data_IF_856356918656
#
_entry.id   IF_856356918656
#
_cell.length_a   1.000
_cell.length_b   1.000
_cell.length_c   1.000
_cell.angle_alpha   90.00
_cell.angle_beta   90.00
_cell.angle_gamma   90.00
#
_symmetry.space_group_name_H-M   'P 1'
#
loop_
_entity.id
_entity.type
_entity.pdbx_description
1 polymer ?
#
# COMPACT_ATOMS: atom_id res chain seq x y z
N UNK A 1 19.27 3.22 34.92
CA UNK A 1 19.98 3.16 33.25
C UNK A 1 19.55 4.22 32.29
N UNK A 2 20.66 5.20 32.34
CA UNK A 2 20.32 6.39 31.31
C UNK A 2 19.66 6.44 30.48
N UNK A 3 18.49 7.36 30.14
CA UNK A 3 17.91 6.96 28.55
C UNK A 3 18.78 8.27 28.26
N UNK A 4 19.03 7.85 26.94
CA UNK A 4 19.82 9.14 26.65
C UNK A 4 18.66 9.50 25.56
N UNK A 5 18.40 11.10 25.79
CA UNK A 5 18.12 12.34 25.20
C UNK A 5 18.34 12.53 23.69
N UNK A 6 18.65 11.97 22.33
CA UNK A 6 18.67 12.48 20.95
C UNK A 6 18.24 13.64 20.95
N UNK A 7 18.38 14.51 20.79
CA UNK A 7 18.27 15.93 20.54
C UNK A 7 18.26 16.24 19.14
N UNK A 8 17.15 16.63 18.67
CA UNK A 8 17.29 16.89 17.25
C UNK A 8 17.22 18.31 17.10
N UNK A 9 17.83 19.34 16.29
CA UNK A 9 17.90 20.28 16.09
C UNK A 9 16.42 21.10 15.36
N UNK A 10 16.15 21.64 15.86
CA UNK A 10 15.52 23.08 14.71
C UNK A 10 14.24 22.78 13.87
N UNK A 11 12.93 23.48 14.77
CA UNK A 11 11.90 22.95 13.61
C UNK A 11 10.63 22.77 14.52
N UNK A 12 10.16 23.98 15.33
CA UNK A 12 8.75 24.44 15.63
C UNK A 12 7.60 23.21 16.38
N UNK A 13 7.49 22.96 17.39
CA UNK A 13 5.84 22.69 18.31
C UNK A 13 4.87 22.45 17.45
N UNK A 14 4.67 21.66 16.66
CA UNK A 14 3.54 20.87 16.68
C UNK A 14 3.48 19.48 16.59
N UNK A 15 2.24 19.11 17.73
CA UNK A 15 2.07 17.81 18.45
C UNK A 15 2.44 16.52 17.13
N UNK A 16 2.84 15.63 17.19
CA UNK A 16 2.81 14.12 17.12
C UNK A 16 2.22 13.76 15.72
N UNK A 17 2.21 14.89 14.81
CA UNK A 17 1.84 14.47 13.30
C UNK A 17 2.79 14.10 12.49
N UNK A 18 2.91 13.19 12.00
CA UNK A 18 3.42 12.54 10.94
C UNK A 18 2.50 13.15 9.77
N UNK A 19 3.69 13.43 9.32
CA UNK A 19 3.24 14.37 7.74
C UNK A 19 3.14 13.49 6.52
N UNK A 20 1.92 13.40 6.22
CA UNK A 20 2.03 12.39 4.74
C UNK A 20 2.87 12.32 4.33
N UNK A 21 4.07 13.17 3.78
CA UNK A 21 4.93 13.16 3.09
C UNK A 21 6.20 12.37 4.03
N UNK A 22 6.26 12.03 5.31
CA UNK A 22 7.20 11.43 6.26
C UNK A 22 8.01 12.38 6.82
N UNK A 23 8.91 11.90 7.22
CA UNK A 23 9.98 12.76 8.14
C UNK A 23 11.03 13.71 7.61
N UNK A 24 10.80 13.33 6.48
CA UNK A 24 11.76 14.19 5.00
C UNK A 24 10.94 14.62 4.04
N UNK A 25 10.48 16.04 3.82
CA UNK A 25 10.00 15.70 2.20
C UNK A 25 10.62 15.72 1.48
N UNK A 26 10.74 15.29 0.31
CA UNK A 26 11.46 14.64 -0.88
C UNK A 26 11.73 15.99 -1.63
N UNK A 27 12.22 16.36 -1.69
CA UNK A 27 13.51 17.14 -2.96
C UNK A 27 12.33 17.75 -4.25
N UNK A 28 11.81 16.62 -4.80
CA UNK A 28 10.84 17.19 -5.83
C UNK A 28 9.29 17.68 -5.06
N UNK A 29 9.06 17.68 -3.88
CA UNK A 29 8.13 18.41 -3.46
C UNK A 29 8.60 19.95 -2.87
N UNK A 30 9.57 19.42 -2.98
CA UNK A 30 10.30 21.08 -2.55
C UNK A 30 10.00 22.00 -3.23
N UNK A 31 10.91 21.39 -4.78
CA UNK A 31 10.68 22.05 -5.99
C UNK A 31 9.41 22.39 -6.64
N UNK A 32 8.51 21.54 -6.83
CA UNK A 32 7.34 21.91 -6.90
C UNK A 32 6.68 23.18 -6.48
N UNK A 33 6.66 23.81 -5.81
CA UNK A 33 5.65 25.13 -5.77
C UNK A 33 6.53 25.89 -6.88
N UNK A 34 7.35 26.12 -7.12
CA UNK A 34 8.34 27.14 -8.12
C UNK A 34 7.98 27.11 -9.32
N UNK A 35 7.64 25.79 -9.90
CA UNK A 35 7.15 25.18 -11.26
C UNK A 35 5.93 25.34 -10.93
N UNK A 36 4.58 25.33 -10.06
CA UNK A 36 3.61 25.38 -10.71
C UNK A 36 3.37 26.75 -10.45
N UNK A 37 4.34 27.59 -9.94
CA UNK A 37 3.64 29.24 -10.93
C UNK A 37 4.04 29.50 -11.82
N UNK A 38 4.28 28.59 -12.77
CA UNK A 38 4.60 29.14 -14.30
C UNK A 38 3.60 28.51 -15.10
N UNK A 39 2.82 27.89 -14.75
CA UNK A 39 2.02 26.64 -15.13
C UNK A 39 0.51 27.32 -14.95
N UNK A 40 -0.21 27.26 -16.05
CA UNK A 40 -1.57 27.56 -15.74
C UNK A 40 -2.69 26.48 -15.59
N UNK A 41 -3.65 26.87 -15.02
CA UNK A 41 -4.57 25.81 -14.66
C UNK A 41 -5.55 24.97 -15.42
N UNK A 42 -5.28 24.90 -16.82
CA UNK A 42 -6.17 23.89 -17.49
C UNK A 42 -5.11 22.45 -17.79
N UNK A 43 -3.79 22.90 -18.23
CA UNK A 43 -2.16 22.30 -18.24
C UNK A 43 -2.38 21.35 -16.77
N UNK A 44 -2.09 22.39 -16.05
CA UNK A 44 -2.40 21.56 -14.69
C UNK A 44 -3.11 20.51 -14.32
N UNK A 45 -4.69 20.94 -15.10
CA UNK A 45 -5.67 19.70 -14.65
C UNK A 45 -5.36 18.66 -15.70
N UNK A 46 -4.89 18.73 -16.84
CA UNK A 46 -4.27 17.87 -17.67
C UNK A 46 -3.41 17.02 -17.22
N UNK A 47 -1.78 17.43 -16.57
CA UNK A 47 -0.97 16.68 -16.23
C UNK A 47 -2.03 16.17 -15.00
N UNK A 48 -3.09 16.56 -14.27
CA UNK A 48 -3.31 15.50 -12.93
C UNK A 48 -4.37 14.64 -13.42
N UNK A 49 -5.33 15.03 -14.73
CA UNK A 49 -5.53 13.67 -15.43
C UNK A 49 -4.78 12.48 -15.55
N UNK A 50 -3.29 13.03 -16.99
CA UNK A 50 -2.77 11.96 -16.85
C UNK A 50 -2.11 11.12 -15.40
N UNK A 51 -1.75 11.71 -14.56
CA UNK A 51 -1.56 11.17 -13.29
C UNK A 51 -2.08 10.26 -12.78
N UNK A 52 -3.33 10.36 -13.16
CA UNK A 52 -5.04 9.74 -12.33
C UNK A 52 -4.93 8.54 -13.04
N UNK A 53 -4.75 8.78 -14.82
CA UNK A 53 -4.93 7.45 -15.51
C UNK A 53 -4.02 6.61 -15.37
N UNK A 54 -2.65 6.99 -15.32
CA UNK A 54 -1.32 6.61 -14.76
C UNK A 54 -1.64 5.16 -13.49
N UNK A 55 -2.45 6.39 -12.49
CA UNK A 55 -2.52 5.63 -11.18
C UNK A 55 -3.74 4.39 -11.57
N UNK A 56 -4.21 4.86 -12.23
CA UNK A 56 -5.72 3.46 -12.31
C UNK A 56 -4.77 2.36 -13.27
N UNK A 57 -3.74 2.49 -13.76
CA UNK A 57 -3.25 1.34 -14.69
C UNK A 57 -3.99 1.54 -15.82
N UNK A 58 -4.30 2.46 -16.72
CA UNK A 58 -4.55 2.91 -17.98
C UNK A 58 -3.53 3.11 -18.53
N UNK A 59 -3.36 2.63 -19.97
CA UNK A 59 -2.18 3.68 -20.93
C UNK A 59 -2.41 4.46 -21.11
N UNK A 60 -1.45 5.53 -20.68
CA UNK A 60 -1.63 6.93 -21.01
C UNK A 60 -1.18 7.08 -22.40
N UNK A 61 -2.37 8.19 -22.71
CA UNK A 61 -2.13 8.08 -24.40
C UNK A 61 -0.87 9.47 -24.88
N UNK A 62 -0.11 8.50 -25.50
CA UNK A 62 0.74 9.31 -26.01
C UNK A 62 0.79 11.07 -26.27
N UNK A 63 -0.22 11.16 -27.32
CA UNK A 63 -0.70 12.02 -27.40
C UNK A 63 -0.78 13.05 -26.64
N UNK A 64 -1.81 13.03 -25.55
CA UNK A 64 -1.40 13.55 -24.22
C UNK A 64 -0.34 14.39 -23.84
N UNK A 65 0.93 12.96 -23.30
CA UNK A 65 2.04 13.61 -23.26
C UNK A 65 2.25 14.62 -24.19
N UNK A 66 2.13 13.97 -25.64
CA UNK A 66 2.81 15.29 -26.90
C UNK A 66 2.19 16.75 -26.44
N UNK A 67 0.83 16.91 -26.12
CA UNK A 67 0.28 18.21 -26.48
C UNK A 67 0.69 18.94 -25.04
N UNK A 68 0.86 18.00 -23.81
CA UNK A 68 1.99 18.85 -22.73
C UNK A 68 3.06 19.26 -22.87
N UNK A 69 4.17 18.17 -23.90
CA UNK A 69 5.15 19.22 -23.93
C UNK A 69 5.37 20.27 -25.44
N UNK A 70 4.39 20.42 -26.07
CA UNK A 70 4.33 21.31 -26.97
C UNK A 70 3.89 22.84 -26.18
N UNK A 71 3.29 22.93 -24.63
CA UNK A 71 2.99 23.92 -24.30
C UNK A 71 3.97 24.18 -23.06
N UNK A 72 4.53 23.47 -22.79
CA UNK A 72 5.43 23.84 -21.59
C UNK A 72 6.86 23.02 -21.89
N UNK A 73 8.07 24.12 -21.36
CA UNK A 73 9.27 23.24 -21.37
C UNK A 73 9.57 22.06 -20.96
N UNK A 74 10.37 21.39 -21.31
CA UNK A 74 10.55 19.53 -21.26
C UNK A 74 11.28 19.53 -19.46
N UNK A 75 11.83 20.37 -19.08
CA UNK A 75 12.38 20.78 -17.67
C UNK A 75 10.90 20.64 -16.81
N UNK A 76 10.60 22.38 -16.75
CA UNK A 76 9.22 22.41 -16.11
C UNK A 76 8.10 21.42 -16.32
N UNK A 77 7.52 20.76 -16.98
CA UNK A 77 6.97 19.46 -17.76
C UNK A 77 7.55 18.20 -16.50
N UNK A 78 8.74 18.01 -16.65
CA UNK A 78 9.40 16.78 -15.64
C UNK A 78 9.37 16.85 -14.20
N UNK A 79 9.80 17.89 -13.49
CA UNK A 79 10.05 18.49 -12.28
C UNK A 79 8.37 18.39 -11.60
N UNK A 80 7.57 18.82 -12.35
CA UNK A 80 6.49 18.82 -12.18
C UNK A 80 5.37 17.67 -12.33
N UNK A 81 5.44 16.95 -13.25
CA UNK A 81 5.10 15.67 -13.32
C UNK A 81 5.42 14.89 -12.24
N UNK A 82 6.90 15.08 -11.81
CA UNK A 82 7.56 14.16 -10.76
C UNK A 82 7.16 14.16 -9.17
N UNK A 83 6.68 15.84 -8.87
CA UNK A 83 6.72 16.11 -7.65
C UNK A 83 5.20 15.76 -7.60
N UNK A 84 4.29 15.85 -8.35
CA UNK A 84 3.08 15.80 -8.31
C UNK A 84 2.90 14.46 -8.31
N UNK A 85 3.27 13.31 -9.41
CA UNK A 85 3.50 11.89 -8.37
C UNK A 85 4.14 11.16 -7.51
N UNK A 86 4.86 12.20 -6.94
CA UNK A 86 5.55 11.40 -5.79
C UNK A 86 4.47 12.04 -4.59
N UNK A 87 4.01 13.69 -4.80
CA UNK A 87 2.83 14.05 -3.64
C UNK A 87 1.59 13.34 -3.67
N UNK A 88 0.72 12.60 -4.53
CA UNK A 88 -0.17 11.64 -5.32
C UNK A 88 0.24 10.73 -4.59
N UNK A 89 1.75 9.97 -4.33
CA UNK A 89 1.87 8.55 -4.16
C UNK A 89 2.44 8.73 -3.03
N UNK A 90 2.19 9.48 -2.23
CA UNK A 90 2.67 9.97 -0.75
C UNK A 90 1.31 9.85 0.09
N UNK A 91 0.48 10.12 -0.55
CA UNK A 91 -1.18 10.74 -0.15
C UNK A 91 -1.97 9.24 0.00
N UNK A 92 -1.52 8.78 -1.94
CA UNK A 92 -2.05 7.28 -1.92
C UNK A 92 -2.04 6.09 -1.06
N UNK A 93 -0.58 6.43 -0.27
CA UNK A 93 -0.60 5.26 0.23
C UNK A 93 -1.13 5.37 1.73
N UNK A 94 -1.97 6.31 2.06
CA UNK A 94 -2.14 6.46 3.26
C UNK A 94 -3.66 5.77 3.18
N UNK A 95 -4.23 4.87 3.88
CA UNK A 95 -5.79 4.74 4.44
C UNK A 95 -6.42 5.33 4.68
N UNK A 96 -7.74 5.94 4.00
CA UNK A 96 -8.94 6.92 4.22
C UNK A 96 -9.00 7.10 5.84
N UNK A 97 -8.61 6.27 6.66
CA UNK A 97 -9.02 6.29 8.25
C UNK A 97 -7.93 7.54 9.07
N UNK A 98 -6.98 7.56 8.27
CA UNK A 98 -5.60 7.90 8.91
C UNK A 98 -5.33 9.98 8.31
N UNK A 99 -6.08 9.70 7.50
CA UNK A 99 -5.70 11.40 6.38
C UNK A 99 -7.26 12.26 6.52
N UNK A 100 -7.40 13.04 7.49
CA UNK A 100 -8.24 14.06 7.27
C UNK A 100 -8.51 14.75 6.11
N UNK A 101 -9.56 14.97 5.30
CA UNK A 101 -9.22 16.01 4.48
C UNK A 101 -8.98 17.71 4.56
N UNK A 102 -9.16 18.20 6.31
CA UNK A 102 -8.29 19.18 6.73
C UNK A 102 -7.16 19.43 6.87
N UNK A 103 -6.56 18.37 7.36
CA UNK A 103 -5.26 17.99 8.00
C UNK A 103 -4.38 18.30 6.84
N UNK A 104 -4.82 17.31 5.38
CA UNK A 104 -4.32 17.22 3.85
C UNK A 104 -3.78 18.62 3.71
N UNK A 105 -5.49 19.35 3.82
CA UNK A 105 -5.35 21.08 3.25
C UNK A 105 -4.41 21.92 3.95
N UNK A 106 -4.55 21.98 5.14
CA UNK A 106 -3.33 22.67 6.09
C UNK A 106 -2.10 22.12 5.68
N UNK A 107 -1.38 20.35 5.06
CA UNK A 107 -0.09 20.33 5.10
C UNK A 107 0.16 20.98 3.64
N UNK A 108 -0.79 20.90 2.53
CA UNK A 108 -0.99 21.43 1.60
C UNK A 108 -0.32 23.01 1.03
N UNK A 109 -0.80 23.57 2.27
CA UNK A 109 -0.60 24.77 2.38
C UNK A 109 0.96 25.52 2.96
N UNK A 110 1.47 24.55 3.93
CA UNK A 110 2.23 24.64 4.30
C UNK A 110 3.57 24.45 3.08
N UNK A 111 3.47 23.03 2.56
CA UNK A 111 4.03 23.07 0.98
C UNK A 111 4.56 24.61 0.18
N UNK A 112 3.79 25.12 0.58
CA UNK A 112 3.17 26.15 -0.48
C UNK A 112 2.74 26.21 -1.78
N UNK A 113 1.82 25.40 -1.81
CA UNK A 113 1.31 24.88 -3.15
C UNK A 113 0.20 25.94 -3.29
N UNK A 114 -0.19 26.67 -4.39
CA UNK A 114 -0.64 27.22 -4.53
C UNK A 114 -2.31 27.07 -4.42
N UNK A 115 -3.35 28.09 -3.89
CA UNK A 115 -4.39 27.61 -3.46
C UNK A 115 -5.26 27.23 -4.61
N UNK A 116 -4.94 27.55 -5.84
CA UNK A 116 -5.75 27.44 -6.57
C UNK A 116 -6.00 25.83 -7.90
N UNK A 117 -4.91 25.19 -7.05
CA UNK A 117 -4.90 23.75 -6.72
C UNK A 117 -5.47 22.82 -5.92
N UNK A 118 -4.75 23.11 -4.84
CA UNK A 118 -5.40 22.20 -3.63
C UNK A 118 -6.98 21.70 -4.23
N UNK A 119 -8.21 22.46 -4.11
CA UNK A 119 -9.37 21.46 -4.55
C UNK A 119 -9.15 20.57 -5.65
N UNK A 120 -8.37 20.54 -6.32
CA UNK A 120 -8.28 19.48 -7.52
C UNK A 120 -7.60 18.80 -7.45
N UNK A 121 -6.34 18.60 -6.63
CA UNK A 121 -5.73 17.74 -5.84
C UNK A 121 -6.11 16.86 -5.17
N UNK A 122 -7.20 17.22 -3.65
CA UNK A 122 -7.67 16.99 -2.72
C UNK A 122 -9.35 16.23 -3.49
N UNK A 123 -9.43 16.80 -4.85
CA UNK A 123 -10.71 15.81 -5.25
C UNK A 123 -10.35 14.58 -6.10
N UNK A 124 -9.00 14.47 -6.44
CA UNK A 124 -8.56 12.89 -6.64
C UNK A 124 -7.93 11.89 -5.37
N UNK A 125 -7.60 12.38 -4.48
CA UNK A 125 -7.40 11.65 -3.33
C UNK A 125 -8.16 11.12 -2.50
N UNK A 126 -9.52 12.05 -2.25
CA UNK A 126 -10.91 11.81 -1.12
C UNK A 126 -12.30 11.37 -2.79
N UNK A 127 -12.35 11.39 -3.91
CA UNK A 127 -12.77 11.18 -4.79
C UNK A 127 -13.04 9.90 -5.02
N UNK A 128 -13.80 9.57 -6.09
CA UNK A 128 -14.56 8.22 -6.61
C UNK A 128 -13.59 7.24 -7.33
N UNK A 129 -12.90 7.90 -7.56
CA UNK A 129 -11.65 7.46 -8.42
C UNK A 129 -10.75 6.42 -7.33
N UNK A 130 -10.11 6.99 -6.22
CA UNK A 130 -9.84 6.29 -5.47
C UNK A 130 -9.44 4.71 -5.40
N UNK A 131 -10.74 4.52 -4.90
CA UNK A 131 -11.06 3.06 -4.98
C UNK A 131 -10.60 2.19 -6.07
N UNK A 132 -10.31 2.87 -7.48
CA UNK A 132 -10.12 1.98 -8.62
C UNK A 132 -8.71 2.10 -8.71
N UNK A 133 -7.65 3.39 -8.28
CA UNK A 133 -6.75 3.28 -7.79
C UNK A 133 -5.78 2.20 -6.82
N UNK A 134 -6.58 1.98 -5.37
CA UNK A 134 -6.07 1.17 -4.27
C UNK A 134 -6.52 0.09 -4.65
N UNK A 135 -7.66 -0.73 -5.76
CA UNK A 135 -7.69 -1.42 -6.35
C UNK A 135 -6.77 -2.54 -7.32
N UNK A 136 -6.35 -1.29 -8.60
CA UNK A 136 -5.28 -1.67 -9.27
C UNK A 136 -4.03 -1.81 -8.89
N UNK A 137 -2.89 -0.83 -7.16
CA UNK A 137 -2.30 -0.86 -6.93
C UNK A 137 -2.44 -2.28 -6.07
N UNK A 138 -3.40 -2.79 -5.27
CA UNK A 138 -3.70 -3.95 -4.88
C UNK A 138 -3.55 -4.75 -5.80
N UNK A 139 -4.03 -5.31 -6.81
CA UNK A 139 -3.61 -6.19 -8.23
C UNK A 139 -1.87 -6.24 -8.86
N UNK A 140 -1.77 -5.20 -9.25
CA UNK A 140 -0.72 -5.09 -9.85
C UNK A 140 0.93 -4.71 -8.65
N UNK A 141 0.19 -4.53 -7.25
CA UNK A 141 1.72 -4.65 -6.58
C UNK A 141 2.21 -6.03 -6.41
N UNK A 142 3.47 -6.36 -5.74
CA UNK A 142 4.68 -6.81 -5.32
C UNK A 142 3.62 -7.76 -4.38
N UNK A 143 2.89 -9.18 -4.64
CA UNK A 143 2.31 -9.97 -3.76
C UNK A 143 3.56 -11.29 -2.75
N UNK A 144 3.06 -11.49 -1.73
CA UNK A 144 3.74 -13.11 -1.41
C UNK A 144 3.05 -13.96 -1.64
N UNK A 145 3.34 -15.21 -2.37
CA UNK A 145 2.93 -16.20 -2.12
C UNK A 145 1.45 -16.63 -2.20
N UNK A 146 0.54 -16.58 -1.87
CA UNK A 146 -0.84 -16.92 -1.91
C UNK A 146 -1.10 -18.27 -1.75
N UNK A 147 -2.23 -18.91 -0.56
CA UNK A 147 -2.06 -20.34 -0.97
C UNK A 147 -3.38 -20.18 -1.44
N UNK A 148 -3.21 -21.37 -2.53
CA UNK A 148 -4.89 -21.21 -3.81
C UNK A 148 -5.23 -22.53 -3.52
N UNK A 149 -4.87 -23.74 -2.87
CA UNK A 149 -5.53 -25.16 -2.71
C UNK A 149 -4.90 -25.98 -1.84
N UNK A 150 -5.60 -26.60 -0.89
CA UNK A 150 -4.79 -27.16 0.10
C UNK A 150 -6.32 -28.49 0.03
N UNK A 151 -5.62 -29.76 -0.20
CA UNK A 151 -5.66 -30.57 -1.17
C UNK A 151 -5.39 -31.57 0.58
N UNK A 152 -6.43 -32.38 1.23
CA UNK A 152 -5.71 -33.10 2.29
C UNK A 152 -6.23 -34.84 2.44
N UNK A 153 -6.18 -36.33 2.42
CA UNK A 153 -5.93 -37.19 3.28
C UNK A 153 -5.34 -37.88 4.49
N UNK A 154 -6.30 -38.50 5.21
CA UNK A 154 -6.02 -38.96 6.41
C UNK A 154 -5.52 -40.55 5.56
N UNK A 155 -4.50 -41.27 5.93
CA UNK A 155 -3.66 -42.44 5.53
C UNK A 155 -3.71 -42.85 7.20
N UNK A 156 -3.95 -44.40 7.22
CA UNK A 156 -3.84 -44.71 8.33
C UNK A 156 -2.93 -46.07 8.29
N UNK A 157 -1.54 -46.24 8.66
CA UNK A 157 -0.80 -47.55 8.68
C UNK A 157 -1.38 -48.60 9.42
N UNK A 158 -1.87 -49.61 8.80
CA UNK A 158 -1.82 -50.84 9.37
C UNK A 158 -0.14 -51.29 9.50
N UNK A 159 0.44 -51.97 10.72
CA UNK A 159 1.35 -52.58 10.62
C UNK A 159 0.65 -54.26 10.99
N UNK A 160 1.00 -55.10 10.72
CA UNK A 160 0.91 -56.33 10.56
C UNK A 160 1.97 -56.83 11.40
N UNK A 161 2.74 -56.54 12.52
CA UNK A 161 3.69 -57.19 13.37
C UNK A 161 3.00 -57.43 14.46
N UNK A 162 2.96 -58.77 15.39
CA UNK A 162 2.04 -59.08 16.11
C UNK A 162 2.40 -58.69 17.42
N UNK A 163 3.66 -57.58 17.46
CA UNK A 163 3.85 -57.50 19.04
C UNK A 163 3.46 -55.94 19.47
N UNK A 164 2.93 -55.32 18.07
CA UNK A 164 2.32 -54.16 18.80
C UNK A 164 1.49 -53.37 17.62
N UNK A 165 0.36 -53.86 17.53
CA UNK A 165 -0.59 -53.21 16.38
C UNK A 165 -1.07 -51.59 16.70
N UNK A 166 0.03 -50.82 15.89
CA UNK A 166 -0.38 -49.16 16.27
C UNK A 166 -0.88 -48.77 15.15
N UNK A 167 -2.65 -48.89 15.24
CA UNK A 167 -2.93 -47.45 13.92
C UNK A 167 -2.68 -46.34 14.42
N UNK A 168 -1.50 -46.18 13.67
CA UNK A 168 -0.85 -44.33 13.93
C UNK A 168 -1.62 -43.93 12.30
N UNK A 169 -2.59 -42.54 12.58
CA UNK A 169 -3.11 -42.06 11.70
C UNK A 169 -2.42 -40.97 11.11
N UNK A 170 -1.98 -40.56 9.78
CA UNK A 170 -1.09 -39.76 9.33
C UNK A 170 -1.72 -38.47 8.24
N UNK A 171 -1.77 -37.43 7.85
CA UNK A 171 -1.98 -36.12 7.16
C UNK A 171 -1.18 -36.73 5.97
N UNK A 172 -1.60 -36.83 4.72
CA UNK A 172 -0.96 -36.49 3.57
C UNK A 172 -1.47 -35.39 2.94
N UNK A 173 -0.89 -34.21 2.89
CA UNK A 173 -1.60 -32.89 1.83
C UNK A 173 -0.56 -32.57 1.29
N UNK A 174 -1.68 -31.94 -0.48
CA UNK A 174 -1.27 -30.91 -1.22
C UNK A 174 -1.26 -29.60 -0.75
N UNK A 175 -0.21 -28.59 -1.30
CA UNK A 175 -0.38 -27.38 -1.13
C UNK A 175 -0.36 -26.94 -2.63
N UNK A 176 -1.06 -25.96 -2.69
CA UNK A 176 -0.78 -25.17 -3.65
C UNK A 176 -0.88 -23.90 -3.70
N UNK A 177 0.30 -23.22 -4.01
CA UNK A 177 0.63 -21.75 -3.83
C UNK A 177 0.40 -20.68 -5.22
N UNK A 178 0.14 -19.54 -5.39
CA UNK A 178 0.08 -18.59 -6.20
C UNK A 178 1.17 -18.55 -7.08
N UNK A 179 2.00 -18.90 -7.09
CA UNK A 179 3.59 -19.04 -8.06
C UNK A 179 3.58 -20.05 -8.25
N UNK A 180 2.79 -21.21 -8.48
CA UNK A 180 2.06 -22.57 -9.03
C UNK A 180 2.92 -23.18 -8.29
N UNK A 181 3.52 -23.22 -7.05
CA UNK A 181 4.61 -24.35 -6.53
C UNK A 181 3.69 -25.25 -5.29
N UNK A 182 3.59 -26.13 -6.09
CA UNK A 182 2.80 -27.60 -5.47
C UNK A 182 4.00 -28.15 -4.74
N UNK A 183 3.44 -28.42 -3.33
CA UNK A 183 4.07 -28.98 -2.06
C UNK A 183 3.26 -30.14 -1.21
N UNK A 184 4.01 -31.23 -1.53
CA UNK A 184 3.59 -32.45 -1.25
C UNK A 184 4.04 -33.32 0.19
N UNK A 185 3.26 -33.34 1.49
CA UNK A 185 4.01 -33.34 2.52
C UNK A 185 3.22 -34.13 3.30
N UNK A 186 3.69 -35.37 4.22
CA UNK A 186 3.13 -35.75 5.62
C UNK A 186 3.00 -34.91 6.83
N UNK A 187 2.10 -34.68 7.52
CA UNK A 187 1.80 -34.61 9.02
C UNK A 187 1.08 -35.52 9.48
N UNK A 188 2.28 -35.86 11.02
CA UNK A 188 1.69 -36.26 11.88
C UNK A 188 0.89 -35.73 12.99
N UNK A 189 -0.22 -36.53 13.63
CA UNK A 189 -1.32 -36.21 14.76
C UNK A 189 -0.42 -35.43 15.41
N UNK A 190 0.57 -35.59 15.82
CA UNK A 190 1.21 -34.30 17.44
C UNK A 190 1.23 -32.99 16.46
N UNK A 191 2.25 -33.17 15.04
CA UNK A 191 2.58 -31.55 14.00
C UNK A 191 1.01 -31.22 13.61
N UNK A 192 -0.22 -31.61 13.39
CA UNK A 192 -1.23 -31.39 13.02
C UNK A 192 -1.66 -30.49 14.31
N UNK A 193 -1.53 -31.34 15.63
CA UNK A 193 -2.28 -30.53 16.60
C UNK A 193 -1.46 -29.12 17.34
N UNK A 194 0.00 -29.22 16.82
CA UNK A 194 1.11 -27.57 16.87
C UNK A 194 0.54 -26.90 15.75
N UNK A 195 0.27 -27.59 14.50
CA UNK A 195 0.14 -26.73 13.22
C UNK A 195 -1.65 -25.70 13.49
N UNK A 196 -2.65 -26.81 13.94
CA UNK A 196 -3.94 -26.02 14.97
C UNK A 196 -3.60 -25.31 15.70
N UNK A 197 -3.03 -24.92 16.91
CA UNK A 197 -2.77 -24.12 17.69
C UNK A 197 -2.44 -22.52 16.97
N UNK A 198 -0.92 -23.13 16.02
CA UNK A 198 -0.75 -21.92 15.74
C UNK A 198 -1.21 -21.12 14.62
N UNK A 199 -2.21 -21.83 13.94
CA UNK A 199 -3.16 -20.85 13.21
C UNK A 199 -4.27 -20.48 13.98
N UNK A 200 -4.81 -21.09 15.00
CA UNK A 200 -6.01 -20.04 15.87
C UNK A 200 -5.18 -19.52 16.64
N UNK A 201 -4.00 -19.34 17.33
CA UNK A 201 -3.02 -18.35 17.65
C UNK A 201 -3.41 -16.83 16.38
N UNK A 202 -2.76 -17.31 15.62
CA UNK A 202 -2.73 -16.22 14.32
C UNK A 202 -4.61 -15.81 13.89
N UNK A 203 -4.81 -16.50 14.00
CA UNK A 203 -6.60 -15.75 13.65
C UNK A 203 -6.93 -14.74 14.53
N UNK A 204 -6.01 -15.76 16.11
CA UNK A 204 -6.72 -14.95 17.22
C UNK A 204 -6.11 -13.16 16.70
N UNK A 205 -4.89 -13.03 17.10
CA UNK A 205 -4.06 -12.38 16.97
C UNK A 205 -4.93 -10.81 15.70
N UNK A 206 -4.89 -11.59 14.85
CA UNK A 206 -5.68 -10.86 13.18
C UNK A 206 -6.93 -10.30 14.04
N UNK A 207 -7.68 -10.90 14.38
CA UNK A 207 -8.91 -10.32 15.05
C UNK A 207 -8.94 -9.41 15.73
N UNK A 208 -7.58 -9.69 16.86
CA UNK A 208 -7.34 -8.26 17.75
C UNK A 208 -6.49 -7.03 17.16
N UNK A 209 -6.14 -7.41 15.76
CA UNK A 209 -5.85 -6.17 15.21
C UNK A 209 -6.72 -5.33 14.97
N UNK A 210 -7.69 -6.12 13.72
CA UNK A 210 -8.97 -5.45 13.47
C UNK A 210 -9.39 -4.72 14.50
N UNK A 211 -10.22 -5.43 15.60
CA UNK A 211 -10.49 -4.22 16.64
C UNK A 211 -9.59 -3.13 17.06
N UNK A 212 -8.61 -3.07 16.77
CA UNK A 212 -7.84 -1.79 16.79
C UNK A 212 -7.92 -1.10 15.47
N UNK A 213 -8.61 -0.09 15.95
CA UNK A 213 -9.52 1.19 15.30
C UNK A 213 -8.06 1.88 13.59
N UNK A 214 -7.22 1.42 13.86
CA UNK A 214 -5.92 1.97 12.68
C UNK A 214 -6.06 1.07 11.59
N UNK A 215 -6.48 -0.22 11.72
CA UNK A 215 -6.75 -1.02 10.43
C UNK A 215 -8.21 -1.39 10.47
N UNK A 216 -8.77 -0.89 10.51
CA UNK A 216 -10.07 -1.32 9.82
C UNK A 216 -9.91 -1.28 8.23
N UNK A 217 -9.68 -2.90 7.84
CA UNK A 217 -9.90 -3.10 5.95
C UNK A 217 -11.36 -3.24 5.80
N UNK A 218 -11.55 -2.48 4.62
CA UNK A 218 -13.41 -2.37 4.58
C UNK A 218 -13.53 -3.48 3.36
N UNK A 219 -14.37 -4.13 3.90
CA UNK A 219 -14.84 -5.53 2.99
C UNK A 219 -14.76 -5.38 1.41
#
# INVERSE_FOLDING_TARGET
MSVVHIVGEGGSLSTERTSFVGQRIPNEIKVLPKYLKKIDKATFRKILQVLVTSFEGRDVSEHSIQELADVITEETLTYTVSGLHRLLQSALRLPHTSLKQQDFQDELHELSIPQDFIPDITSVIFGSRRATIDNNSLESGPRLPKLDEFKWRVDVAISTSVLNRVLEPTLLVEMRLSNGKVSNFEIPISKFHDLRYSVAEIIREMEHLEQRSILQIQD
#
